data_IF_531866741939
#
_entry.id   IF_531866741939
#
_cell.length_a   1.000
_cell.length_b   1.000
_cell.length_c   1.000
_cell.angle_alpha   90.00
_cell.angle_beta   90.00
_cell.angle_gamma   90.00
#
_symmetry.space_group_name_H-M   'P 1'
#
loop_
_entity.id
_entity.type
_entity.pdbx_description
1 polymer ?
#
# COMPACT_ATOMS: atom_id res chain seq x y z
N UNK A 1 -11.65 30.41 0.83
CA UNK A 1 -11.60 29.30 0.60
C UNK A 1 -12.98 28.39 0.44
N UNK A 2 -13.00 27.58 -0.81
CA UNK A 2 -14.13 26.74 -1.17
C UNK A 2 -13.64 25.61 -0.79
N UNK A 3 -15.04 25.11 0.10
CA UNK A 3 -15.05 23.69 0.53
C UNK A 3 -15.75 22.68 -0.17
N UNK A 4 -15.12 21.87 -0.71
CA UNK A 4 -15.98 20.83 -1.35
C UNK A 4 -16.55 19.71 -0.91
N UNK A 5 -18.04 19.40 -0.29
CA UNK A 5 -18.26 18.68 0.76
C UNK A 5 -18.95 17.42 0.01
N UNK A 6 -18.06 16.02 0.44
CA UNK A 6 -19.11 14.45 0.12
C UNK A 6 -20.15 14.84 1.00
N UNK A 7 -21.74 14.60 -0.08
CA UNK A 7 -22.65 14.32 0.68
C UNK A 7 -22.66 12.14 0.58
N UNK A 8 -23.74 12.07 1.58
CA UNK A 8 -24.36 10.61 1.72
C UNK A 8 -24.32 10.03 0.42
N UNK A 9 -25.07 11.06 -0.66
CA UNK A 9 -25.53 10.52 -1.84
C UNK A 9 -24.48 10.48 -3.12
N UNK A 10 -23.01 11.00 -2.80
CA UNK A 10 -21.72 10.95 -3.64
C UNK A 10 -21.18 9.95 -3.74
N UNK A 11 -21.05 9.43 -4.99
CA UNK A 11 -20.63 7.93 -5.51
C UNK A 11 -19.00 8.11 -5.14
N UNK A 12 -18.22 7.04 -4.47
CA UNK A 12 -17.02 6.79 -3.80
C UNK A 12 -16.35 6.54 -5.47
N UNK A 13 -15.46 6.75 -5.38
CA UNK A 13 -14.49 6.97 -6.69
C UNK A 13 -14.20 5.42 -6.49
N UNK A 14 -12.72 4.85 -7.69
CA UNK A 14 -12.29 3.78 -6.74
C UNK A 14 -11.18 3.72 -5.78
N UNK A 15 -11.40 3.29 -4.74
CA UNK A 15 -9.77 3.21 -3.71
C UNK A 15 -9.88 2.64 -3.44
N UNK A 16 -8.47 2.67 -2.20
CA UNK A 16 -7.69 1.23 -2.06
C UNK A 16 -8.19 1.58 -0.25
N UNK A 17 -8.33 0.18 0.33
CA UNK A 17 -8.31 0.06 1.80
C UNK A 17 -6.89 0.64 2.61
N UNK A 18 -6.91 1.63 3.43
CA UNK A 18 -5.81 2.13 4.60
C UNK A 18 -6.75 1.73 5.84
N UNK A 19 -5.95 0.86 6.98
CA UNK A 19 -6.41 0.30 7.59
C UNK A 19 -6.23 1.94 8.32
N UNK A 20 -7.13 1.99 9.67
CA UNK A 20 -7.23 3.02 10.75
C UNK A 20 -6.05 2.66 11.65
N UNK A 21 -5.45 1.93 11.89
CA UNK A 21 -4.25 1.75 12.73
C UNK A 21 -3.28 1.99 12.35
N UNK A 22 -2.93 2.20 10.66
CA UNK A 22 -1.86 2.18 9.95
C UNK A 22 -1.60 3.76 10.04
N UNK A 23 -2.41 4.84 10.79
CA UNK A 23 -2.52 6.07 10.30
C UNK A 23 -1.75 6.55 11.56
N UNK A 24 -1.46 5.38 12.47
CA UNK A 24 -1.06 5.94 14.06
C UNK A 24 0.41 5.59 14.03
N UNK A 25 0.62 4.55 12.92
CA UNK A 25 2.32 4.48 12.91
C UNK A 25 3.39 5.56 12.87
N UNK A 26 4.47 4.95 13.23
CA UNK A 26 5.57 6.08 12.95
C UNK A 26 6.27 5.46 11.38
N UNK A 27 5.69 5.83 10.54
CA UNK A 27 6.31 5.47 9.06
C UNK A 27 5.56 6.88 8.19
N UNK A 28 6.43 6.91 7.47
CA UNK A 28 6.24 8.47 6.25
C UNK A 28 4.77 7.80 5.63
N UNK A 29 4.47 9.22 5.38
CA UNK A 29 2.87 9.15 4.69
C UNK A 29 3.03 7.92 3.54
N UNK A 30 3.89 8.38 2.69
CA UNK A 30 4.45 7.51 1.53
C UNK A 30 4.32 5.62 1.48
N UNK A 31 4.90 5.18 3.18
CA UNK A 31 4.69 3.93 3.79
C UNK A 31 3.60 3.75 3.79
N UNK A 32 2.49 4.28 3.97
CA UNK A 32 1.30 4.54 4.51
C UNK A 32 0.34 4.28 3.45
N UNK A 33 0.30 4.92 2.13
CA UNK A 33 0.26 5.10 0.46
C UNK A 33 0.38 3.85 -0.03
N UNK A 34 1.86 3.10 -0.02
CA UNK A 34 2.01 2.22 -0.06
C UNK A 34 1.73 0.99 0.38
N UNK A 35 1.62 0.57 1.53
CA UNK A 35 0.74 0.00 2.18
C UNK A 35 -0.80 -0.64 1.36
N UNK A 36 -1.40 0.77 1.83
CA UNK A 36 -2.88 0.70 0.88
C UNK A 36 -2.78 -0.38 -0.40
N UNK A 37 -1.94 0.63 -1.32
CA UNK A 37 -1.33 -0.27 -2.40
C UNK A 37 -1.39 -1.73 -2.47
N UNK A 38 -0.44 -2.10 -1.39
CA UNK A 38 -0.43 -3.56 -1.48
C UNK A 38 -1.32 -4.26 -1.19
N UNK A 39 -2.36 -4.29 0.18
CA UNK A 39 -3.19 -4.62 0.40
C UNK A 39 -4.41 -4.41 -0.34
N UNK A 40 -4.60 -3.58 -1.37
CA UNK A 40 -5.77 -3.77 -2.26
C UNK A 40 -4.94 -4.29 -3.40
N UNK A 41 -4.12 -4.89 -4.11
CA UNK A 41 -3.11 -5.32 -5.18
C UNK A 41 -3.25 -7.05 -3.99
N UNK A 42 -3.12 -7.30 -2.70
CA UNK A 42 -3.07 -8.52 -2.29
C UNK A 42 -4.89 -9.30 -2.34
N UNK A 43 -5.52 -8.14 -2.36
CA UNK A 43 -7.11 -8.74 -2.36
C UNK A 43 -7.56 -9.06 -3.40
N UNK A 44 -6.88 -8.33 -4.53
CA UNK A 44 -7.51 -8.58 -5.91
C UNK A 44 -6.32 -9.65 -7.00
N UNK A 45 -5.76 -9.56 -6.28
CA UNK A 45 -4.36 -10.17 -7.36
C UNK A 45 -3.40 -11.50 -6.78
N UNK A 46 -3.69 -11.57 -5.22
CA UNK A 46 -2.78 -11.99 -4.34
C UNK A 46 -2.57 -13.78 -4.66
N UNK A 47 -1.73 -14.55 -4.51
CA UNK A 47 -1.13 -15.62 -4.47
C UNK A 47 -1.18 -16.15 -3.07
N UNK A 48 -1.45 -17.71 -3.42
CA UNK A 48 -1.46 -18.38 -1.87
C UNK A 48 -0.47 -19.45 -2.01
N UNK A 49 0.42 -19.49 -0.94
CA UNK A 49 1.55 -20.51 -1.05
C UNK A 49 1.38 -21.92 -0.83
N UNK A 50 2.26 -23.12 -0.90
CA UNK A 50 1.30 -24.37 -0.31
C UNK A 50 1.29 -24.63 1.23
N UNK A 51 1.88 -23.20 1.88
CA UNK A 51 1.29 -23.11 3.61
C UNK A 51 0.38 -21.98 3.74
N UNK A 52 -0.63 -21.90 2.97
CA UNK A 52 -1.60 -20.97 2.89
C UNK A 52 -1.30 -19.18 3.12
N UNK A 53 0.06 -19.07 3.12
CA UNK A 53 0.00 -17.67 2.85
C UNK A 53 0.29 -17.03 1.62
N UNK A 54 -0.49 -15.89 1.89
CA UNK A 54 -0.87 -14.61 0.69
C UNK A 54 0.26 -13.98 -0.06
N UNK A 55 0.78 -13.93 -0.78
CA UNK A 55 1.67 -13.03 -1.23
C UNK A 55 1.47 -12.27 -2.79
N UNK A 56 1.81 -11.13 -2.80
CA UNK A 56 2.08 -10.71 -4.34
C UNK A 56 3.32 -10.49 -4.79
N UNK A 57 3.45 -10.64 -6.19
CA UNK A 57 4.97 -10.31 -6.74
C UNK A 57 4.54 -8.71 -7.27
N UNK A 58 4.91 -7.84 -6.65
CA UNK A 58 5.03 -6.67 -7.63
C UNK A 58 6.42 -5.62 -7.57
N UNK A 59 6.95 -5.87 -8.74
CA UNK A 59 8.18 -4.99 -9.03
C UNK A 59 8.12 -3.78 -8.99
N UNK A 60 9.43 -3.23 -8.35
CA UNK A 60 9.58 -2.11 -7.53
C UNK A 60 9.49 -0.80 -8.34
N UNK A 61 9.73 -1.00 -10.00
CA UNK A 61 9.45 -0.31 -11.32
C UNK A 61 8.09 -0.12 -11.38
N UNK A 62 6.70 -0.91 -11.07
CA UNK A 62 5.20 -0.55 -11.36
C UNK A 62 4.93 0.33 -10.01
N UNK A 63 5.61 0.04 -8.70
CA UNK A 63 5.44 0.71 -7.81
C UNK A 63 5.66 1.90 -7.75
N UNK A 64 6.56 2.28 -8.33
CA UNK A 64 7.10 3.55 -8.64
C UNK A 64 6.22 4.39 -9.51
N UNK A 65 5.64 3.73 -10.62
CA UNK A 65 4.56 4.14 -11.54
C UNK A 65 3.29 4.34 -10.62
N UNK A 66 3.32 3.31 -9.90
CA UNK A 66 1.38 3.47 -9.23
C UNK A 66 1.71 4.51 -8.33
N UNK A 67 2.64 4.81 -7.87
CA UNK A 67 2.96 5.65 -6.39
C UNK A 67 3.37 7.39 -6.85
N UNK A 68 3.88 7.46 -8.26
CA UNK A 68 4.77 8.75 -8.79
C UNK A 68 5.95 9.21 -7.93
N UNK A 69 6.22 8.06 -7.32
CA UNK A 69 7.58 8.43 -6.81
C UNK A 69 8.90 7.65 -7.38
N UNK A 70 9.92 8.24 -7.21
CA UNK A 70 11.34 7.39 -7.36
C UNK A 70 11.63 6.05 -7.17
N UNK A 71 12.18 5.19 -7.67
CA UNK A 71 12.45 4.06 -7.13
C UNK A 71 13.21 3.54 -5.63
N UNK A 72 13.90 4.77 -5.29
CA UNK A 72 14.50 5.31 -3.82
C UNK A 72 13.54 5.10 -3.05
N UNK A 73 12.25 6.31 -3.33
CA UNK A 73 11.27 6.56 -2.29
C UNK A 73 10.55 5.00 -2.16
N UNK A 74 10.30 4.21 -3.41
CA UNK A 74 9.95 3.24 -3.18
C UNK A 74 10.78 2.38 -1.56
N UNK A 75 11.74 2.07 -2.55
CA UNK A 75 13.10 1.12 -1.20
C UNK A 75 12.47 1.63 0.06
N UNK A 76 13.30 2.82 -0.03
CA UNK A 76 12.64 3.56 1.41
C UNK A 76 11.68 3.41 2.06
N UNK A 77 10.75 3.40 1.77
CA UNK A 77 8.91 3.32 2.41
C UNK A 77 8.98 1.66 2.47
N UNK A 78 9.35 0.63 1.37
CA UNK A 78 9.37 -1.05 1.60
C UNK A 78 9.76 -0.87 2.79
N UNK A 79 11.61 -0.83 3.42
CA UNK A 79 11.90 -0.87 4.35
C UNK A 79 11.34 0.03 5.66
N UNK A 80 10.58 0.65 5.54
CA UNK A 80 9.84 0.93 6.78
C UNK A 80 8.41 0.31 7.34
N UNK A 81 8.35 -0.37 6.01
CA UNK A 81 6.84 -1.73 6.11
C UNK A 81 7.57 -2.70 6.86
N UNK A 82 8.77 -3.14 6.24
CA UNK A 82 9.60 -3.96 6.83
C UNK A 82 9.64 -4.01 8.47
N UNK A 83 10.26 -2.93 8.54
CA UNK A 83 10.61 -2.47 10.25
C UNK A 83 9.41 -2.62 11.00
N UNK A 84 8.32 -1.81 10.55
CA UNK A 84 7.43 -2.05 10.79
C UNK A 84 6.40 -3.31 11.66
N UNK A 85 6.98 -4.35 10.63
CA UNK A 85 6.42 -5.48 10.30
C UNK A 85 5.35 -5.92 10.21
N UNK A 86 5.02 -4.89 9.25
CA UNK A 86 4.17 -5.20 8.24
C UNK A 86 3.72 -5.61 7.36
N UNK A 87 4.84 -5.96 6.35
CA UNK A 87 5.23 -6.70 5.10
C UNK A 87 7.00 -7.70 5.94
N UNK A 88 6.44 -8.95 4.66
CA UNK A 88 7.88 -9.50 4.79
C UNK A 88 8.17 -9.77 3.51
N UNK A 89 9.35 -9.21 3.19
CA UNK A 89 10.17 -9.38 1.83
C UNK A 89 10.69 -10.50 1.51
N UNK A 90 10.42 -11.32 0.57
CA UNK A 90 11.46 -12.44 0.18
C UNK A 90 12.09 -12.21 -0.75
N UNK A 91 13.43 -12.31 -0.52
CA UNK A 91 14.33 -11.64 -2.28
C UNK A 91 14.97 -13.37 -2.56
N UNK A 92 14.59 -13.18 -4.11
CA UNK A 92 14.95 -14.20 -4.63
C UNK A 92 16.36 -13.58 -5.72
#
# INVERSE_FOLDING_TARGET
MDFEFMTIDTPLPPCMPLPKAALRLPISNTAKVLYALLLDTLQMAGMEDSNGILFICFPIVELSEELCRSSMTVKRSLNELENAGLIMRVRR
#
